data_IF_946984613877
#
_entry.id   IF_946984613877
#
_cell.length_a   1.000
_cell.length_b   1.000
_cell.length_c   1.000
_cell.angle_alpha   90.00
_cell.angle_beta   90.00
_cell.angle_gamma   90.00
#
_symmetry.space_group_name_H-M   'P 1'
#
loop_
_entity.id
_entity.type
_entity.pdbx_description
1 polymer ?
#
# COMPACT_ATOMS: atom_id res chain seq x y z
N UNK A 1 2.15 -0.19 13.29
CA UNK A 1 3.17 0.44 12.56
C UNK A 1 4.02 -0.89 11.44
N UNK A 2 3.82 -1.30 10.57
CA UNK A 2 4.85 -1.84 9.05
C UNK A 2 6.00 -1.34 9.31
N UNK A 3 7.03 -1.13 10.35
CA UNK A 3 8.50 -0.61 9.91
C UNK A 3 9.07 -1.22 8.94
N UNK A 4 9.44 -0.56 7.28
CA UNK A 4 10.11 -1.18 6.65
C UNK A 4 9.54 -0.90 5.03
N UNK A 5 8.35 -0.87 5.22
CA UNK A 5 7.43 -0.47 3.94
C UNK A 5 7.29 1.11 3.07
N UNK A 6 7.53 2.11 4.46
CA UNK A 6 8.01 3.23 3.47
C UNK A 6 9.15 3.68 2.79
N UNK A 7 10.02 2.82 3.36
CA UNK A 7 11.47 3.04 2.62
C UNK A 7 11.36 2.24 0.91
N UNK A 8 10.53 1.07 1.22
CA UNK A 8 10.49 0.40 -0.13
C UNK A 8 9.39 1.07 -0.94
N UNK A 9 8.25 1.28 -0.30
CA UNK A 9 7.86 2.59 -1.04
C UNK A 9 8.19 3.98 -2.04
N UNK A 10 8.73 4.45 -1.08
CA UNK A 10 9.92 5.80 -1.14
C UNK A 10 10.93 5.35 -2.65
N UNK A 11 11.38 4.16 -2.21
CA UNK A 11 12.68 3.78 -3.30
C UNK A 11 12.04 3.63 -5.25
N UNK A 12 10.28 2.64 -4.76
CA UNK A 12 9.48 2.05 -6.10
C UNK A 12 8.93 3.92 -6.47
N UNK A 13 8.73 5.48 -5.81
CA UNK A 13 8.53 6.00 -6.08
C UNK A 13 10.18 6.88 -6.89
N UNK A 14 10.74 6.76 -6.52
CA UNK A 14 11.99 6.98 -7.00
C UNK A 14 12.58 6.90 -7.80
N UNK A 15 12.37 5.74 -8.23
CA UNK A 15 12.71 4.97 -9.69
C UNK A 15 11.95 5.19 -10.69
N UNK A 16 10.16 5.22 -10.71
CA UNK A 16 9.44 5.72 -11.49
C UNK A 16 9.24 7.42 -11.95
N UNK A 17 10.13 8.24 -11.27
CA UNK A 17 10.13 9.20 -10.99
C UNK A 17 11.03 9.59 -12.06
N UNK A 18 12.49 9.00 -11.81
CA UNK A 18 13.75 8.95 -12.37
C UNK A 18 13.28 8.68 -14.08
N UNK A 19 12.48 7.69 -14.52
CA UNK A 19 11.87 7.12 -15.51
C UNK A 19 11.14 8.00 -16.36
N UNK A 20 10.16 8.60 -15.42
CA UNK A 20 9.57 10.12 -15.82
C UNK A 20 10.11 10.75 -16.42
N UNK A 21 11.32 11.70 -15.95
CA UNK A 21 12.40 12.69 -15.96
C UNK A 21 13.24 12.81 -16.83
N UNK A 22 14.03 11.20 -17.41
CA UNK A 22 14.32 10.70 -18.28
C UNK A 22 13.70 11.05 -19.54
N UNK A 23 12.66 10.45 -19.52
CA UNK A 23 11.88 10.37 -20.66
C UNK A 23 11.37 11.65 -21.47
N UNK A 24 11.28 13.01 -20.11
CA UNK A 24 10.73 14.10 -20.46
C UNK A 24 12.22 15.01 -21.02
N UNK A 25 13.40 14.49 -20.83
CA UNK A 25 14.43 15.36 -20.91
C UNK A 25 14.60 14.65 -22.37
N UNK A 26 14.95 13.14 -22.83
CA UNK A 26 14.88 12.70 -24.53
C UNK A 26 14.27 13.55 -25.43
N UNK A 27 12.77 14.09 -24.62
CA UNK A 27 11.45 14.96 -25.26
C UNK A 27 12.10 16.09 -25.33
N UNK A 28 13.21 16.82 -24.76
CA UNK A 28 13.12 18.16 -24.90
C UNK A 28 11.99 19.03 -23.84
N UNK A 29 11.31 17.90 -22.88
CA UNK A 29 10.56 18.40 -22.09
C UNK A 29 10.83 18.98 -20.73
N UNK A 30 10.03 20.16 -20.28
CA UNK A 30 10.83 20.95 -19.29
C UNK A 30 10.31 19.28 -17.77
N UNK A 31 11.65 19.16 -16.96
CA UNK A 31 11.07 17.96 -16.08
C UNK A 31 10.34 18.24 -15.26
N UNK A 32 9.67 19.89 -14.97
CA UNK A 32 8.78 20.72 -14.14
C UNK A 32 7.22 20.50 -14.71
N UNK A 33 6.83 20.22 -15.57
CA UNK A 33 5.78 20.08 -16.50
C UNK A 33 4.85 19.15 -16.29
N UNK A 34 4.09 20.04 -16.02
CA UNK A 34 2.39 19.11 -15.15
C UNK A 34 2.33 17.78 -15.72
N UNK A 35 2.82 18.04 -17.04
CA UNK A 35 2.29 16.58 -17.79
C UNK A 35 3.26 15.60 -17.52
N UNK A 36 4.86 16.06 -17.06
CA UNK A 36 5.48 14.70 -16.57
C UNK A 36 4.77 14.30 -14.98
N UNK A 37 4.93 15.20 -14.10
CA UNK A 37 4.47 15.20 -12.91
C UNK A 37 2.57 14.16 -12.56
N UNK A 38 1.78 14.17 -13.41
CA UNK A 38 1.07 13.77 -13.91
C UNK A 38 0.95 12.07 -14.08
N UNK A 39 1.87 11.98 -15.25
CA UNK A 39 2.56 10.38 -15.53
C UNK A 39 2.93 9.80 -14.19
N UNK A 40 3.68 10.36 -13.44
CA UNK A 40 4.35 10.12 -13.01
C UNK A 40 3.81 9.46 -11.56
N UNK A 41 2.55 10.69 -11.11
CA UNK A 41 1.36 10.32 -10.61
C UNK A 41 0.56 9.32 -10.81
N UNK A 42 -0.20 9.33 -11.61
CA UNK A 42 -0.80 8.23 -12.05
C UNK A 42 -0.33 6.53 -11.81
N UNK A 43 1.25 6.33 -12.57
CA UNK A 43 2.07 5.02 -12.27
C UNK A 43 1.90 4.66 -10.45
N UNK A 44 1.95 5.58 -9.67
CA UNK A 44 2.24 5.27 -8.04
C UNK A 44 1.44 5.71 -7.24
N UNK A 45 0.14 6.28 -8.06
CA UNK A 45 -1.10 6.54 -7.16
C UNK A 45 -2.19 5.18 -6.71
N UNK A 46 -2.06 4.28 -7.53
CA UNK A 46 -2.94 3.22 -6.83
C UNK A 46 -1.98 2.48 -5.55
N UNK A 47 -0.04 2.27 -5.82
CA UNK A 47 0.44 1.69 -5.09
C UNK A 47 0.06 2.32 -3.47
N UNK A 48 0.99 3.60 -3.53
CA UNK A 48 0.55 4.69 -2.56
C UNK A 48 -0.41 4.65 -1.87
N UNK A 49 -1.90 4.76 -2.51
CA UNK A 49 -3.29 4.68 -2.43
C UNK A 49 -3.40 3.27 -1.02
N UNK A 50 -2.93 2.26 -1.57
CA UNK A 50 -3.58 0.83 -1.37
C UNK A 50 -2.08 0.53 0.37
N UNK A 51 -1.33 1.32 0.18
CA UNK A 51 -0.32 1.35 1.13
C UNK A 51 -0.60 2.02 2.39
N UNK A 52 -1.66 3.39 2.06
CA UNK A 52 -2.13 4.36 2.99
C UNK A 52 -3.59 3.40 3.59
N UNK A 53 -4.30 2.99 3.14
CA UNK A 53 -5.23 2.00 3.32
C UNK A 53 -4.95 1.10 4.20
N UNK A 54 -4.06 0.56 3.75
CA UNK A 54 -3.51 -0.54 4.51
C UNK A 54 -2.63 -0.02 6.17
N UNK A 55 -1.94 0.80 6.09
CA UNK A 55 -2.07 1.79 6.96
C UNK A 55 -3.06 2.44 7.92
N UNK A 56 -3.95 2.80 7.83
CA UNK A 56 -5.23 3.72 8.36
C UNK A 56 -5.93 2.35 8.96
N UNK A 57 -6.01 0.85 7.93
CA UNK A 57 -6.93 -0.18 8.46
C UNK A 57 -6.19 -0.47 9.49
N UNK A 58 -4.83 -0.65 9.96
CA UNK A 58 -3.91 -0.76 10.91
C UNK A 58 -4.27 -0.35 11.78
N UNK A 59 -4.02 1.27 12.06
CA UNK A 59 -4.41 2.28 12.66
C UNK A 59 -5.78 1.94 13.49
N UNK A 60 -7.05 1.51 12.37
CA UNK A 60 -8.55 1.63 13.18
C UNK A 60 -8.30 0.43 14.03
N UNK A 61 -7.39 -0.95 13.53
CA UNK A 61 -7.67 -2.14 13.88
C UNK A 61 -7.35 -1.77 15.36
N UNK A 62 -5.80 -1.10 15.75
CA UNK A 62 -4.75 -1.17 16.79
C UNK A 62 -5.56 0.12 17.77
N UNK A 63 -6.60 0.95 17.24
CA UNK A 63 -6.74 2.29 18.15
C UNK A 63 -7.64 1.77 19.02
N UNK A 64 -7.89 2.75 20.10
CA UNK A 64 -8.33 1.83 21.34
C UNK A 64 -10.16 2.06 21.12
N UNK A 65 -10.44 1.05 21.62
CA UNK A 65 -12.05 0.40 20.89
C UNK A 65 -12.64 0.51 22.26
N UNK A 66 -14.18 0.88 22.46
CA UNK A 66 -15.45 0.79 23.23
C UNK A 66 -15.07 -0.93 23.26
N UNK A 67 -16.10 -1.24 23.99
CA UNK A 67 -16.38 -2.97 23.84
C UNK A 67 -16.69 -3.66 22.69
N UNK A 68 -17.84 -3.17 22.04
CA UNK A 68 -17.93 -3.80 21.20
C UNK A 68 -17.34 -4.53 20.29
N UNK A 69 -16.38 -3.63 19.39
CA UNK A 69 -15.85 -4.27 18.61
C UNK A 69 -14.11 -5.11 19.16
N UNK A 70 -14.47 -5.08 20.28
CA UNK A 70 -12.93 -6.20 21.06
C UNK A 70 -13.71 -7.49 21.02
N UNK A 71 -15.16 -7.57 20.92
CA UNK A 71 -15.56 -8.94 20.55
C UNK A 71 -15.87 -8.95 19.27
N UNK A 72 -15.84 -8.36 18.04
CA UNK A 72 -15.68 -8.43 16.65
C UNK A 72 -14.72 -9.03 16.34
N UNK A 73 -13.47 -8.52 17.15
CA UNK A 73 -12.33 -8.73 16.62
C UNK A 73 -11.52 -10.30 17.36
N UNK A 74 -12.11 -10.45 18.33
CA UNK A 74 -12.55 -12.20 19.06
C UNK A 74 -13.29 -13.12 17.78
N UNK A 75 -13.79 -12.92 17.79
CA UNK A 75 -15.14 -13.25 16.82
C UNK A 75 -14.31 -13.55 15.55
N UNK A 76 -13.92 -12.58 14.34
CA UNK A 76 -12.97 -12.78 13.54
C UNK A 76 -11.78 -13.71 13.64
N UNK A 77 -10.96 -13.71 15.04
CA UNK A 77 -9.90 -14.41 15.11
C UNK A 77 -10.32 -15.77 15.26
N UNK A 78 -10.85 -16.05 16.40
CA UNK A 78 -11.91 -17.86 16.54
C UNK A 78 -12.06 -18.44 15.05
N UNK A 79 -12.70 -17.11 13.92
CA UNK A 79 -13.31 -17.88 12.52
C UNK A 79 -12.15 -18.13 11.28
N UNK A 80 -11.28 -17.35 11.62
CA UNK A 80 -10.10 -17.57 10.91
C UNK A 80 -8.86 -18.63 11.38
N UNK A 81 -8.89 -18.98 12.55
CA UNK A 81 -8.11 -19.99 12.98
C UNK A 81 -8.71 -21.16 13.41
N UNK A 82 -10.37 -21.46 12.88
CA UNK A 82 -11.40 -22.33 12.50
C UNK A 82 -10.65 -22.71 11.15
N UNK A 83 -10.45 -22.01 9.96
CA UNK A 83 -10.18 -21.71 9.27
C UNK A 83 -8.80 -21.80 8.28
N UNK A 84 -7.95 -22.73 8.31
CA UNK A 84 -6.85 -22.50 7.96
C UNK A 84 -6.42 -22.16 6.29
N UNK A 85 -7.52 -22.65 5.81
CA UNK A 85 -7.39 -22.31 3.92
C UNK A 85 -7.16 -20.97 3.62
N UNK A 86 -8.25 -20.79 4.57
CA UNK A 86 -8.57 -18.97 4.34
C UNK A 86 -7.63 -17.97 5.17
N UNK A 87 -6.69 -18.60 5.96
CA UNK A 87 -5.44 -17.76 6.44
C UNK A 87 -4.34 -18.02 5.20
N UNK A 88 -4.41 -19.01 4.60
CA UNK A 88 -3.15 -19.36 3.68
C UNK A 88 -3.25 -18.47 2.56
N UNK A 89 -4.69 -18.34 2.03
CA UNK A 89 -5.23 -17.38 1.01
C UNK A 89 -4.64 -16.16 1.14
N UNK A 90 -5.11 -15.45 2.27
CA UNK A 90 -4.95 -14.43 3.10
C UNK A 90 -3.43 -13.91 3.10
N UNK A 91 -2.56 -14.57 3.46
CA UNK A 91 -0.71 -14.57 3.31
C UNK A 91 -0.82 -14.94 1.95
N UNK A 92 -1.14 -15.59 0.96
CA UNK A 92 -0.46 -15.74 -0.46
C UNK A 92 -0.89 -14.10 -0.62
N UNK A 93 -2.10 -13.41 -0.42
CA UNK A 93 -2.50 -12.02 -1.27
C UNK A 93 -1.88 -11.44 -0.81
N UNK A 94 -1.43 -10.79 0.50
CA UNK A 94 -0.44 -10.28 1.46
C UNK A 94 1.06 -10.29 0.71
N UNK A 95 1.49 -11.52 0.29
CA UNK A 95 3.10 -11.89 -0.08
C UNK A 95 2.90 -11.48 -1.81
N UNK A 96 1.41 -10.86 -2.94
CA UNK A 96 1.65 -10.73 -3.52
C UNK A 96 2.09 -11.52 -4.67
N UNK A 97 1.93 -13.08 -4.00
CA UNK A 97 1.96 -14.27 -4.91
C UNK A 97 0.44 -14.79 -5.93
N UNK A 98 -0.76 -14.24 -6.02
CA UNK A 98 -1.66 -14.84 -5.99
C UNK A 98 -2.07 -12.93 -6.74
#
# INVERSE_FOLDING_TARGET
PLAGQGINLGLADVKVLSECILAAHKRGQSVGDIAVLNRYQRQRKGDNLAMMTAVEGFKRLFAPIPLPLRWLRNAGMNILQQRATLKNKIIKYAMGII
#
